data_IF_558888081432
#
_entry.id   IF_558888081432
#
_cell.length_a   1.000
_cell.length_b   1.000
_cell.length_c   1.000
_cell.angle_alpha   90.00
_cell.angle_beta   90.00
_cell.angle_gamma   90.00
#
_symmetry.space_group_name_H-M   'P 1'
#
loop_
_entity.id
_entity.type
_entity.pdbx_description
1 polymer ?
#
# COMPACT_ATOMS: atom_id res chain seq x y z
N UNK A 1 -57.76 -34.45 35.39
CA UNK A 1 -57.48 -33.16 35.54
C UNK A 1 -55.83 -33.39 35.43
N UNK A 2 -55.11 -33.18 34.39
CA UNK A 2 -53.67 -33.15 34.15
C UNK A 2 -53.48 -32.36 33.79
N UNK A 3 -51.52 -31.78 34.44
CA UNK A 3 -51.16 -30.93 34.24
C UNK A 3 -50.31 -31.24 33.27
N UNK A 4 -50.08 -30.89 31.95
CA UNK A 4 -49.06 -31.24 30.80
C UNK A 4 -47.93 -29.78 31.27
N UNK A 5 -47.26 -30.55 31.33
CA UNK A 5 -45.24 -30.00 31.22
C UNK A 5 -44.74 -29.78 29.96
N UNK A 6 -44.81 -28.45 30.00
CA UNK A 6 -44.03 -28.02 28.95
C UNK A 6 -42.54 -28.06 28.93
N UNK A 7 -41.90 -29.06 28.39
CA UNK A 7 -40.38 -28.21 28.73
C UNK A 7 -39.72 -27.91 27.35
N UNK A 8 -39.50 -26.64 27.26
CA UNK A 8 -38.40 -25.81 26.40
C UNK A 8 -37.49 -26.37 26.28
N UNK A 9 -36.96 -26.70 25.27
CA UNK A 9 -35.87 -26.91 25.19
C UNK A 9 -35.38 -25.85 24.09
N UNK A 10 -34.06 -25.46 25.13
CA UNK A 10 -33.17 -24.11 24.59
C UNK A 10 -32.09 -24.72 23.40
N UNK A 11 -32.74 -24.59 22.36
CA UNK A 11 -31.52 -25.30 21.03
C UNK A 11 -30.65 -24.00 21.20
N UNK A 12 -29.50 -24.14 21.79
CA UNK A 12 -28.17 -23.18 21.56
C UNK A 12 -27.56 -23.43 19.74
N UNK A 13 -28.18 -22.28 19.04
CA UNK A 13 -27.56 -22.33 17.75
C UNK A 13 -25.85 -21.63 17.73
N UNK A 14 -24.79 -22.51 18.14
CA UNK A 14 -23.22 -21.89 17.77
C UNK A 14 -23.11 -21.54 16.10
N UNK A 15 -23.23 -20.61 15.65
CA UNK A 15 -22.87 -19.78 14.98
C UNK A 15 -21.50 -20.16 14.72
N UNK A 16 -20.89 -20.94 14.04
CA UNK A 16 -19.54 -21.05 13.57
C UNK A 16 -19.35 -19.65 12.32
N UNK A 17 -18.81 -19.07 12.70
CA UNK A 17 -18.49 -18.02 12.21
C UNK A 17 -17.31 -18.83 11.03
N UNK A 18 -17.63 -19.15 9.87
CA UNK A 18 -16.69 -19.71 8.90
C UNK A 18 -15.74 -17.68 8.91
N UNK A 19 -14.68 -17.94 9.41
CA UNK A 19 -13.72 -16.83 9.23
C UNK A 19 -13.05 -17.47 7.78
N UNK A 20 -13.72 -16.94 6.34
CA UNK A 20 -13.38 -17.40 5.05
C UNK A 20 -11.71 -16.91 5.42
N UNK A 21 -10.37 -17.36 5.40
CA UNK A 21 -9.34 -17.46 5.25
C UNK A 21 -9.07 -17.04 3.81
N UNK A 22 -8.72 -15.90 4.24
CA UNK A 22 -8.06 -15.08 2.69
C UNK A 22 -7.32 -16.01 1.99
N UNK A 23 -7.89 -16.23 0.87
CA UNK A 23 -6.30 -17.32 0.26
C UNK A 23 -5.41 -16.63 -0.10
N UNK A 24 -4.78 -16.21 0.58
CA UNK A 24 -3.21 -15.60 0.49
C UNK A 24 -2.59 -16.73 0.75
N UNK A 25 -1.12 -16.54 0.52
CA UNK A 25 -0.04 -17.65 0.66
C UNK A 25 0.26 -17.16 1.99
N UNK A 26 1.14 -17.60 2.89
CA UNK A 26 1.88 -17.31 3.80
C UNK A 26 2.52 -15.56 3.66
N UNK A 27 2.33 -14.70 4.35
CA UNK A 27 3.34 -13.67 4.43
C UNK A 27 4.82 -13.88 5.02
N UNK A 28 5.55 -13.45 4.43
CA UNK A 28 7.31 -13.36 4.35
C UNK A 28 7.66 -13.95 5.77
N UNK A 29 7.00 -12.90 7.06
CA UNK A 29 7.93 -13.55 8.56
C UNK A 29 7.02 -14.51 8.62
N UNK A 30 5.55 -15.21 8.64
CA UNK A 30 5.04 -16.60 8.40
C UNK A 30 5.57 -17.72 7.44
N UNK A 31 6.69 -17.60 6.37
CA UNK A 31 7.03 -18.45 5.65
C UNK A 31 9.11 -18.04 6.26
N UNK A 32 9.05 -17.64 7.80
CA UNK A 32 10.57 -17.80 7.88
C UNK A 32 11.38 -16.50 7.78
N UNK A 33 11.25 -15.40 7.25
CA UNK A 33 12.15 -14.63 6.43
C UNK A 33 12.30 -13.79 7.73
N UNK A 34 14.13 -13.91 8.15
CA UNK A 34 13.66 -12.80 9.14
C UNK A 34 13.91 -11.05 9.29
N UNK A 35 12.69 -10.86 9.28
CA UNK A 35 12.65 -9.09 9.81
C UNK A 35 12.95 -8.76 10.76
N UNK A 36 13.60 -7.54 11.55
CA UNK A 36 13.75 -6.85 12.46
C UNK A 36 12.81 -5.74 12.95
N UNK A 37 12.97 -5.79 14.32
CA UNK A 37 11.57 -4.86 14.98
C UNK A 37 10.24 -5.41 14.99
N UNK A 38 9.70 -5.07 16.30
CA UNK A 38 8.41 -5.41 16.91
C UNK A 38 7.33 -5.28 15.72
N UNK A 39 6.46 -5.73 15.24
CA UNK A 39 5.37 -5.34 14.44
C UNK A 39 4.27 -4.89 15.73
N UNK A 40 3.49 -4.22 14.82
CA UNK A 40 1.52 -4.06 15.42
C UNK A 40 1.00 -5.41 15.59
N UNK A 41 -0.13 -5.59 15.78
CA UNK A 41 -0.57 -6.72 16.05
C UNK A 41 -1.33 -7.31 14.63
N UNK A 42 -1.39 -6.66 13.31
CA UNK A 42 -1.89 -6.64 12.36
C UNK A 42 -0.25 -6.73 11.16
N UNK A 43 1.01 -6.18 11.95
CA UNK A 43 1.85 -5.76 10.71
C UNK A 43 1.56 -5.11 9.59
N UNK A 44 0.80 -3.93 9.91
CA UNK A 44 0.06 -3.56 8.73
C UNK A 44 0.29 -1.93 8.93
N UNK A 45 -0.18 -0.95 7.94
CA UNK A 45 -0.09 -0.16 8.10
C UNK A 45 -1.40 0.42 8.71
N UNK A 46 -2.47 0.31 8.82
CA UNK A 46 -3.54 0.01 9.27
C UNK A 46 -3.53 -0.09 10.90
N UNK A 47 -2.21 -0.68 11.47
CA UNK A 47 -1.87 -0.44 13.27
C UNK A 47 -1.74 0.91 13.69
N UNK A 48 -1.81 1.83 12.54
CA UNK A 48 -1.49 3.52 13.31
C UNK A 48 -2.58 3.39 12.98
N UNK A 49 -3.44 3.77 14.16
CA UNK A 49 -4.92 4.22 14.69
C UNK A 49 -5.70 5.60 13.71
N UNK A 50 -6.62 5.24 13.36
CA UNK A 50 -7.45 5.99 12.43
C UNK A 50 -7.38 5.65 10.85
N UNK A 51 -5.88 5.11 10.20
CA UNK A 51 -6.01 4.25 8.96
C UNK A 51 -7.07 3.61 8.75
N UNK A 52 -7.71 3.79 7.72
CA UNK A 52 -8.43 3.20 6.82
C UNK A 52 -8.43 2.18 5.27
N UNK A 53 -8.47 1.31 5.14
CA UNK A 53 -8.20 0.96 3.60
C UNK A 53 -9.43 0.43 3.26
N UNK A 54 -9.62 0.78 1.44
CA UNK A 54 -10.50 0.22 0.72
C UNK A 54 -10.00 -0.12 -0.41
N UNK A 55 -10.13 -1.26 -0.91
CA UNK A 55 -9.98 -2.15 -2.06
C UNK A 55 -10.56 -2.34 -3.45
N UNK A 56 -10.83 -2.16 -4.29
CA UNK A 56 -11.38 -3.15 -5.55
C UNK A 56 -10.78 -3.01 -7.06
N UNK A 57 -10.77 -4.36 -6.99
CA UNK A 57 -10.39 -5.27 -7.89
C UNK A 57 -10.56 -5.66 -9.49
N UNK A 58 -10.53 -5.35 -10.33
CA UNK A 58 -10.94 -5.44 -11.44
C UNK A 58 -10.23 -6.34 -12.48
N UNK A 59 -11.23 -7.47 -12.46
CA UNK A 59 -9.94 -8.66 -13.90
C UNK A 59 -11.07 -9.44 -14.54
N UNK A 60 -10.78 -9.26 -15.80
CA UNK A 60 -12.07 -9.75 -16.22
C UNK A 60 -11.38 -9.86 -17.99
N UNK A 61 -11.69 -10.56 -18.72
CA UNK A 61 -11.55 -11.18 -20.06
C UNK A 61 -9.98 -11.93 -20.18
N UNK A 62 -9.61 -12.46 -21.31
CA UNK A 62 -8.24 -13.00 -21.80
C UNK A 62 -8.00 -12.65 -23.53
N UNK A 63 -6.90 -13.63 -23.57
CA UNK A 63 -6.47 -13.78 -25.30
C UNK A 63 -5.81 -12.01 -25.52
N UNK A 64 -6.01 -11.42 -26.70
CA UNK A 64 -5.06 -9.96 -27.29
C UNK A 64 -5.60 -9.30 -26.94
N UNK A 65 -4.92 -8.22 -26.59
CA UNK A 65 -4.34 -6.53 -26.11
C UNK A 65 -5.95 -6.30 -27.33
N UNK A 66 -6.96 -5.97 -26.90
CA UNK A 66 -8.37 -4.76 -27.38
C UNK A 66 -8.13 -3.78 -26.94
N UNK A 67 -8.35 -2.36 -27.22
CA UNK A 67 -8.45 -1.19 -26.57
C UNK A 67 -9.51 -0.73 -26.07
N UNK A 68 -9.68 -0.89 -24.46
CA UNK A 68 -11.05 -0.78 -23.63
C UNK A 68 -12.15 -1.65 -24.00
N UNK A 69 -11.27 -2.86 -24.10
CA UNK A 69 -12.30 -4.13 -24.04
C UNK A 69 -11.32 -5.23 -23.22
N UNK A 70 -10.03 -4.89 -23.00
CA UNK A 70 -9.08 -5.54 -22.12
C UNK A 70 -8.58 -6.84 -22.65
N UNK A 71 -7.78 -7.64 -22.28
CA UNK A 71 -7.55 -7.89 -20.69
C UNK A 71 -7.50 -6.86 -19.86
N UNK A 72 -8.46 -7.24 -18.68
CA UNK A 72 -8.24 -5.92 -17.51
C UNK A 72 -7.41 -6.60 -16.48
N UNK A 73 -6.69 -5.79 -15.75
CA UNK A 73 -5.83 -6.24 -15.05
C UNK A 73 -5.05 -4.87 -13.84
N UNK A 74 -6.32 -4.04 -13.21
CA UNK A 74 -5.92 -3.40 -12.36
C UNK A 74 -7.13 -3.38 -11.38
N UNK A 75 -7.21 -1.82 -11.13
CA UNK A 75 -8.02 -1.85 -9.80
C UNK A 75 -7.43 -0.50 -9.30
N UNK A 76 -8.44 -0.37 -7.52
CA UNK A 76 -7.92 1.19 -7.33
C UNK A 76 -7.83 0.72 -5.24
N UNK A 77 -7.18 1.22 -4.80
CA UNK A 77 -6.64 1.10 -3.57
C UNK A 77 -6.31 2.83 -2.98
N UNK A 78 -7.50 2.53 -1.56
CA UNK A 78 -7.56 4.22 -0.81
C UNK A 78 -7.39 3.83 0.60
N UNK A 79 -6.66 5.18 0.99
CA UNK A 79 -5.70 5.32 2.10
C UNK A 79 -6.65 6.52 2.83
N UNK A 80 -7.95 6.20 3.95
CA UNK A 80 -7.79 7.54 4.56
C UNK A 80 -6.56 7.74 5.52
N UNK A 81 -5.76 8.71 5.88
CA UNK A 81 -5.04 8.79 7.27
C UNK A 81 -5.57 8.95 8.75
N UNK A 82 -6.65 9.17 8.28
CA UNK A 82 -8.08 9.29 10.01
C UNK A 82 -9.43 8.95 9.67
N UNK A 83 -9.79 7.59 9.03
CA UNK A 83 -10.40 7.63 8.70
C UNK A 83 -11.74 8.40 8.05
N UNK A 84 -12.68 7.76 6.88
CA UNK A 84 -13.71 8.25 6.33
C UNK A 84 -14.34 10.17 6.80
N UNK A 85 -14.73 9.70 7.97
CA UNK A 85 -15.59 10.65 8.69
C UNK A 85 -14.67 11.91 8.93
N UNK A 86 -13.29 11.93 8.54
CA UNK A 86 -12.03 12.64 9.47
C UNK A 86 -11.83 14.13 8.28
N UNK A 87 -12.64 15.33 8.44
CA UNK A 87 -12.66 16.53 7.46
C UNK A 87 -11.90 17.35 7.71
N UNK A 88 -10.75 16.92 8.33
CA UNK A 88 -9.66 17.66 8.80
C UNK A 88 -8.60 17.51 7.70
N UNK A 89 -7.08 18.37 8.40
CA UNK A 89 -5.89 18.07 7.33
C UNK A 89 -4.91 17.32 8.75
N UNK A 90 -4.30 16.51 7.63
CA UNK A 90 -2.91 16.09 8.20
C UNK A 90 -1.71 16.14 7.80
N UNK A 91 -0.60 16.36 8.83
CA UNK A 91 0.76 16.66 8.43
C UNK A 91 1.40 16.22 7.49
N UNK A 92 1.64 16.47 6.27
CA UNK A 92 2.16 15.40 4.69
C UNK A 92 3.64 15.85 4.77
N UNK A 93 4.21 14.71 4.11
CA UNK A 93 5.67 15.12 3.29
C UNK A 93 5.92 13.98 2.32
N UNK A 94 6.59 14.95 1.10
CA UNK A 94 7.14 14.06 -0.05
C UNK A 94 8.34 13.73 -0.35
N UNK A 95 8.55 12.78 -0.94
CA UNK A 95 10.10 12.59 -1.42
C UNK A 95 10.12 11.72 -2.80
N UNK A 96 11.30 12.51 -3.96
CA UNK A 96 10.97 11.68 -4.69
C UNK A 96 12.33 10.96 -5.22
N UNK A 97 12.50 10.02 -5.45
CA UNK A 97 13.86 9.11 -5.35
C UNK A 97 13.69 9.01 -7.00
N UNK A 98 12.60 8.82 -7.91
CA UNK A 98 12.81 9.33 -9.61
C UNK A 98 11.56 9.62 -9.86
N UNK A 99 11.18 10.55 -10.31
CA UNK A 99 10.20 11.35 -10.79
C UNK A 99 9.22 11.13 -12.11
N UNK A 100 9.74 10.01 -12.53
CA UNK A 100 8.77 9.28 -13.75
C UNK A 100 7.07 8.58 -13.74
N UNK A 101 7.06 9.03 -12.87
CA UNK A 101 5.38 8.96 -12.24
C UNK A 101 4.50 9.79 -12.16
N UNK A 102 3.53 9.57 -11.47
CA UNK A 102 2.68 10.68 -11.42
C UNK A 102 1.85 10.80 -9.73
N UNK A 103 2.23 11.45 -9.06
CA UNK A 103 1.29 11.95 -7.79
C UNK A 103 0.65 13.28 -7.49
N UNK A 104 -0.62 13.60 -7.93
CA UNK A 104 -1.45 14.35 -7.74
C UNK A 104 -1.31 14.93 -6.27
N UNK A 105 -1.41 15.93 -6.13
CA UNK A 105 -1.83 16.86 -5.06
C UNK A 105 -0.36 17.02 -4.02
N UNK A 106 0.15 16.35 -4.64
CA UNK A 106 2.15 17.07 -4.34
C UNK A 106 2.42 18.18 -3.97
N UNK A 107 1.92 19.54 -4.84
CA UNK A 107 2.60 20.63 -5.00
C UNK A 107 2.07 21.36 -3.59
N UNK A 108 0.51 20.96 -3.16
CA UNK A 108 0.20 21.43 -1.92
C UNK A 108 0.69 20.84 -0.94
N UNK A 109 1.11 19.59 -0.73
CA UNK A 109 1.98 18.96 -0.03
C UNK A 109 3.30 19.84 0.75
N UNK A 110 4.01 19.76 -0.27
CA UNK A 110 5.21 20.39 -0.53
C UNK A 110 5.26 21.79 -0.18
N UNK A 111 4.19 22.43 -0.33
CA UNK A 111 4.09 24.27 -0.17
C UNK A 111 3.17 24.00 1.51
N UNK A 112 2.14 23.56 1.67
CA UNK A 112 1.81 23.85 3.05
C UNK A 112 2.21 22.52 3.84
N UNK A 113 2.65 21.71 3.68
CA UNK A 113 3.07 20.34 4.74
C UNK A 113 1.98 19.97 5.39
N UNK A 114 0.91 19.85 4.83
CA UNK A 114 -0.47 18.79 5.30
C UNK A 114 -1.28 18.94 3.76
N UNK A 115 -2.38 17.54 4.03
CA UNK A 115 -3.27 17.24 2.91
C UNK A 115 -4.59 16.73 3.99
N UNK A 116 -5.80 16.69 2.93
CA UNK A 116 -6.79 16.56 3.50
C UNK A 116 -7.22 15.08 2.29
N UNK A 117 -8.13 14.54 2.94
CA UNK A 117 -8.73 13.42 2.41
C UNK A 117 -7.75 12.18 1.61
N UNK A 118 -8.55 11.20 0.94
CA UNK A 118 -8.11 9.97 0.72
C UNK A 118 -6.94 9.92 0.15
N UNK A 119 -5.43 9.16 -0.10
CA UNK A 119 -4.60 8.98 -0.96
C UNK A 119 -5.29 7.79 -1.90
N UNK A 120 -5.33 8.37 -3.06
CA UNK A 120 -5.62 6.97 -4.24
C UNK A 120 -4.41 6.16 -4.72
N UNK A 121 -4.39 5.17 -4.70
CA UNK A 121 -3.29 4.22 -5.66
C UNK A 121 -3.90 3.39 -6.82
N UNK A 122 -3.52 3.43 -8.19
CA UNK A 122 -4.07 2.45 -8.96
C UNK A 122 -3.44 2.24 -10.14
N UNK A 123 -3.62 2.22 -11.83
CA UNK A 123 -2.92 2.00 -12.79
C UNK A 123 -2.86 3.54 -13.64
N UNK A 124 -1.43 3.54 -14.06
CA UNK A 124 -1.30 4.94 -14.75
C UNK A 124 -2.10 5.59 -15.72
N UNK A 125 -3.13 4.88 -16.33
CA UNK A 125 -4.20 5.27 -17.70
C UNK A 125 -5.69 5.46 -16.59
N UNK A 126 -5.38 5.15 -15.24
CA UNK A 126 -6.90 5.81 -14.12
C UNK A 126 -6.51 6.95 -13.06
N UNK A 127 -5.41 7.48 -13.22
CA UNK A 127 -5.46 8.90 -12.62
C UNK A 127 -6.37 10.19 -12.79
N UNK A 128 -6.99 10.16 -13.86
CA UNK A 128 -7.35 11.30 -13.99
C UNK A 128 -8.96 10.96 -13.70
N UNK A 129 -9.73 9.87 -13.87
CA UNK A 129 -10.97 9.34 -13.55
C UNK A 129 -10.74 9.39 -11.99
N UNK A 130 -9.57 9.09 -11.21
CA UNK A 130 -9.94 8.33 -9.64
C UNK A 130 -9.71 10.29 -9.12
N UNK A 131 -9.22 11.20 -9.54
CA UNK A 131 -8.56 12.41 -9.28
C UNK A 131 -10.23 12.85 -9.39
N UNK A 132 -10.72 13.04 -10.23
CA UNK A 132 -12.16 14.17 -10.72
C UNK A 132 -13.59 13.37 -9.84
N UNK A 133 -13.27 11.85 -9.66
CA UNK A 133 -13.70 11.36 -8.70
C UNK A 133 -13.83 11.61 -7.30
N UNK A 134 -12.60 11.71 -6.68
CA UNK A 134 -12.14 12.01 -5.36
C UNK A 134 -12.79 13.32 -5.33
N UNK A 135 -12.43 14.21 -5.72
CA UNK A 135 -12.61 15.81 -6.11
C UNK A 135 -14.36 15.70 -5.89
N UNK A 136 -15.12 15.16 -6.92
CA UNK A 136 -16.73 15.28 -6.61
C UNK A 136 -17.22 14.40 -5.42
N UNK A 137 -16.87 13.24 -4.88
CA UNK A 137 -16.93 12.82 -3.40
C UNK A 137 -16.98 13.96 -2.70
N UNK A 138 -15.94 14.20 -2.45
CA UNK A 138 -15.16 15.52 -1.27
C UNK A 138 -16.53 16.60 -1.86
N UNK A 139 -16.90 17.18 -3.20
CA UNK A 139 -17.89 18.33 -2.93
C UNK A 139 -19.33 17.69 -2.16
N UNK A 140 -19.90 16.62 -2.50
CA UNK A 140 -20.80 16.11 -2.17
C UNK A 140 -21.10 15.81 -0.51
N UNK A 141 -19.57 15.50 0.16
CA UNK A 141 -19.49 15.20 1.77
C UNK A 141 -19.35 16.81 2.40
N UNK A 142 -18.95 17.78 1.80
CA UNK A 142 -18.92 19.14 2.35
C UNK A 142 -20.01 20.28 1.67
N UNK A 143 -21.18 19.71 1.27
CA UNK A 143 -22.05 20.21 0.69
C UNK A 143 -21.95 21.62 -0.37
N UNK A 144 -21.16 21.08 -1.22
CA UNK A 144 -20.39 21.74 -1.91
C UNK A 144 -20.38 23.56 -2.49
N UNK A 145 -19.92 24.07 -1.30
CA UNK A 145 -19.73 25.17 -1.40
C UNK A 145 -17.88 25.03 -1.98
N UNK A 146 -17.83 26.24 -2.74
CA UNK A 146 -16.39 26.42 -3.15
C UNK A 146 -15.52 27.34 -2.25
N UNK A 147 -16.21 28.19 -1.87
CA UNK A 147 -15.31 28.60 -0.28
C UNK A 147 -14.95 28.09 0.82
N UNK A 148 -15.48 26.79 1.29
CA UNK A 148 -15.16 26.48 2.45
C UNK A 148 -14.16 24.77 1.92
N UNK A 149 -14.13 24.22 0.26
CA UNK A 149 -13.31 23.52 -0.23
C UNK A 149 -12.03 23.40 -1.11
N UNK A 150 -11.79 24.48 -1.13
CA UNK A 150 -10.36 24.69 -1.79
C UNK A 150 -9.30 23.84 -1.76
N UNK A 151 -9.06 23.40 -0.26
CA UNK A 151 -8.04 22.38 0.08
C UNK A 151 -8.41 21.26 -0.48
N UNK A 152 -9.78 20.56 -0.65
CA UNK A 152 -10.37 19.05 -1.20
C UNK A 152 -9.98 18.98 -2.71
N UNK A 153 -10.24 20.21 -3.12
CA UNK A 153 -9.98 19.96 -4.65
C UNK A 153 -8.72 19.73 -5.33
N UNK A 154 -7.79 19.32 -4.53
CA UNK A 154 -6.20 18.85 -4.77
C UNK A 154 -6.05 17.32 -4.26
N UNK A 155 -6.63 16.30 -4.66
CA UNK A 155 -7.01 14.79 -3.94
C UNK A 155 -5.64 14.16 -4.83
N UNK A 156 -5.06 13.46 -3.30
CA UNK A 156 -3.62 12.69 -3.94
C UNK A 156 -3.91 11.50 -4.81
N UNK A 157 -3.70 11.10 -5.70
CA UNK A 157 -3.85 10.13 -6.25
C UNK A 157 -2.62 9.90 -6.92
N UNK A 158 -2.13 8.72 -6.43
CA UNK A 158 -0.64 8.00 -7.04
C UNK A 158 -0.77 6.85 -7.97
N UNK A 159 0.21 6.44 -9.24
CA UNK A 159 0.07 5.31 -10.02
C UNK A 159 1.55 4.85 -10.04
N UNK A 160 1.36 3.43 -10.65
CA UNK A 160 2.46 2.64 -11.37
C UNK A 160 2.15 2.32 -12.61
N UNK A 161 2.51 1.41 -13.71
CA UNK A 161 2.32 1.30 -14.66
C UNK A 161 2.03 -0.16 -14.73
N UNK A 162 0.25 -0.71 -14.60
CA UNK A 162 0.03 -1.62 -15.39
C UNK A 162 -0.21 -3.02 -16.78
N UNK A 163 0.53 -1.91 -17.26
CA UNK A 163 0.29 -2.24 -19.11
C UNK A 163 1.23 -3.38 -19.65
N UNK A 164 2.03 -4.28 -18.84
CA UNK A 164 2.24 -5.48 -18.78
C UNK A 164 1.37 -7.12 -19.17
N UNK A 165 0.46 -6.64 -18.30
CA UNK A 165 -0.85 -7.17 -18.17
C UNK A 165 -2.16 -7.15 -18.23
N UNK A 166 -2.60 -5.52 -18.26
CA UNK A 166 -3.47 -5.24 -18.37
C UNK A 166 -3.64 -4.13 -19.50
N UNK A 167 -5.23 -4.01 -20.01
CA UNK A 167 -5.59 -2.76 -21.07
C UNK A 167 -5.23 -1.93 -20.60
N UNK A 168 -4.53 -0.89 -20.02
CA UNK A 168 -3.80 0.37 -19.13
C UNK A 168 -4.63 1.82 -20.01
N UNK A 169 -4.59 1.70 -21.08
CA UNK A 169 -5.40 2.95 -22.01
C UNK A 169 -6.91 2.48 -22.47
N UNK A 170 -7.35 1.08 -21.92
CA UNK A 170 -8.94 1.36 -21.96
C UNK A 170 -9.51 1.50 -20.69
N UNK A 171 -9.30 2.85 -19.97
CA UNK A 171 -9.99 3.17 -18.99
C UNK A 171 -11.11 2.57 -18.07
N UNK A 172 -10.45 1.06 -17.47
CA UNK A 172 -11.50 0.14 -17.18
C UNK A 172 -11.71 0.85 -15.94
N UNK A 173 -10.80 1.06 -15.16
CA UNK A 173 -11.13 2.21 -13.71
C UNK A 173 -12.80 2.96 -13.89
N UNK A 174 -13.74 2.82 -13.39
CA UNK A 174 -14.91 4.29 -13.60
C UNK A 174 -15.15 4.81 -12.33
N UNK A 175 -15.51 5.96 -12.16
CA UNK A 175 -16.38 6.53 -10.98
C UNK A 175 -16.59 5.35 -9.90
N UNK A 176 -17.67 4.76 -10.46
CA UNK A 176 -18.12 3.58 -9.23
C UNK A 176 -17.25 2.71 -8.59
N UNK A 177 -16.01 2.46 -9.51
CA UNK A 177 -14.91 1.49 -8.49
C UNK A 177 -14.62 2.27 -7.58
N UNK A 178 -14.45 3.70 -7.60
CA UNK A 178 -13.48 4.23 -6.97
C UNK A 178 -14.29 4.69 -5.67
N UNK A 179 -16.10 5.31 -6.55
CA UNK A 179 -16.56 5.22 -4.89
C UNK A 179 -16.76 3.87 -4.19
N UNK A 180 -16.38 2.60 -4.89
CA UNK A 180 -16.75 1.50 -4.12
C UNK A 180 -16.19 1.51 -3.05
N UNK A 181 -14.32 1.59 -3.51
CA UNK A 181 -13.23 1.61 -2.63
C UNK A 181 -13.37 2.71 -1.43
N UNK A 182 -13.66 3.78 -1.76
CA UNK A 182 -13.58 4.72 -0.86
C UNK A 182 -14.98 3.99 0.34
N UNK A 183 -16.04 4.04 -0.05
CA UNK A 183 -17.14 3.53 1.01
C UNK A 183 -17.03 1.88 1.26
N UNK A 184 -15.78 0.94 0.99
CA UNK A 184 -15.84 -0.10 1.71
C UNK A 184 -14.34 0.15 2.26
N UNK A 185 -13.70 1.14 2.79
CA UNK A 185 -12.76 1.67 3.71
C UNK A 185 -12.98 1.09 4.75
N UNK A 186 -11.71 0.54 5.78
CA UNK A 186 -12.03 0.41 7.15
C UNK A 186 -10.83 -0.12 7.52
N UNK A 187 -10.28 0.24 9.37
CA UNK A 187 -9.39 -0.13 9.26
C UNK A 187 -9.75 -2.14 9.64
N UNK A 188 -8.66 -2.74 10.24
CA UNK A 188 -8.61 -4.26 10.18
C UNK A 188 -7.17 -4.48 9.17
N UNK A 189 -7.32 -6.03 8.81
CA UNK A 189 -6.03 -6.69 8.05
C UNK A 189 -6.50 -6.17 6.81
N UNK A 190 -5.53 -5.86 6.06
CA UNK A 190 -5.26 -5.77 4.40
C UNK A 190 -4.73 -6.61 3.84
N UNK A 191 -5.62 -6.72 2.35
CA UNK A 191 -5.50 -7.65 1.39
C UNK A 191 -3.81 -7.02 0.48
N UNK A 192 -3.15 -8.10 0.63
CA UNK A 192 -1.73 -7.81 0.00
C UNK A 192 -1.48 -8.40 -1.32
N UNK A 193 -0.98 -8.21 -2.39
CA UNK A 193 -0.51 -9.17 -3.86
C UNK A 193 -1.53 -8.12 -4.84
N UNK A 194 -2.30 -8.80 -5.32
CA UNK A 194 -2.85 -8.54 -6.56
C UNK A 194 -3.69 -8.25 -6.50
N UNK A 195 -4.18 -7.01 -5.99
CA UNK A 195 -5.79 -6.67 -5.35
C UNK A 195 -5.19 -5.17 -5.31
N UNK A 196 -6.76 -4.56 -5.28
CA UNK A 196 -6.78 -3.34 -5.80
C UNK A 196 -5.82 -2.46 -6.77
N UNK A 197 -5.33 -1.33 -6.15
CA UNK A 197 -4.06 -0.37 -7.63
C UNK A 197 -2.85 -1.57 -7.64
N UNK A 198 -2.92 -2.69 -7.08
CA UNK A 198 -1.76 -3.38 -7.24
C UNK A 198 -2.05 -4.86 -8.32
N UNK A 199 -3.26 -4.95 -8.61
CA UNK A 199 -4.20 -5.95 -9.17
C UNK A 199 -2.87 -6.65 -10.76
N UNK A 200 -2.12 -5.64 -11.23
CA UNK A 200 -1.89 -5.68 -12.54
C UNK A 200 -0.37 -5.18 -12.12
N UNK A 201 0.50 -5.12 -10.72
CA UNK A 201 2.03 -5.09 -10.89
C UNK A 201 2.66 -5.79 -11.26
N UNK A 202 3.73 -5.83 -11.34
CA UNK A 202 4.85 -6.68 -11.65
C UNK A 202 6.32 -5.93 -10.59
N UNK A 203 6.68 -7.07 -9.83
CA UNK A 203 8.34 -6.89 -9.33
C UNK A 203 9.21 -7.52 -8.79
N UNK A 204 10.43 -6.76 -9.57
CA UNK A 204 11.36 -7.91 -9.76
C UNK A 204 11.07 -9.08 -10.71
N UNK A 205 10.20 -8.61 -11.54
CA UNK A 205 10.13 -9.76 -13.14
C UNK A 205 9.08 -11.26 -12.07
N UNK A 206 8.62 -10.84 -11.03
CA UNK A 206 7.39 -11.96 -10.45
C UNK A 206 6.09 -10.72 -9.92
N UNK A 207 5.13 -11.64 -10.22
CA UNK A 207 4.01 -10.95 -9.75
C UNK A 207 4.01 -10.15 -8.59
N UNK A 208 3.56 -8.79 -8.17
CA UNK A 208 3.79 -8.59 -6.91
C UNK A 208 1.82 -7.80 -6.93
N UNK A 209 2.37 -6.48 -6.78
CA UNK A 209 1.20 -5.11 -5.76
C UNK A 209 1.17 -4.66 -4.63
N UNK A 210 0.24 -4.99 -3.73
CA UNK A 210 -0.35 -4.21 -2.59
C UNK A 210 0.60 -5.16 -1.60
N UNK A 211 1.47 -4.49 -0.58
CA UNK A 211 2.12 -4.98 0.43
C UNK A 211 1.80 -3.78 1.81
N UNK A 212 2.35 -4.26 2.90
CA UNK A 212 2.23 -3.71 4.17
C UNK A 212 2.95 -4.11 4.81
N UNK A 213 3.50 -3.43 5.98
CA UNK A 213 3.99 -3.53 7.35
C UNK A 213 4.21 -3.05 8.21
N UNK A 214 4.23 -2.52 9.51
CA UNK A 214 4.26 -1.93 11.00
C UNK A 214 5.59 -2.07 11.58
N UNK A 215 5.78 -1.10 12.36
CA UNK A 215 6.71 -1.72 13.24
C UNK A 215 6.50 -0.43 14.76
N UNK A 216 6.46 -0.96 15.98
CA UNK A 216 6.27 -0.46 17.26
C UNK A 216 7.63 0.42 17.69
N UNK A 217 7.32 1.67 17.89
CA UNK A 217 8.65 2.54 18.56
C UNK A 217 8.78 3.07 19.75
N UNK A 218 8.74 2.98 20.51
CA UNK A 218 9.25 3.35 21.61
C UNK A 218 10.40 4.37 21.80
N UNK A 219 9.88 5.23 22.54
CA UNK A 219 10.38 6.77 22.06
C UNK A 219 9.65 7.43 23.58
N UNK A 220 10.90 8.53 24.35
CA UNK A 220 10.27 9.31 25.16
C UNK A 220 9.13 8.90 25.93
N UNK A 221 9.20 7.52 26.49
CA UNK A 221 8.29 6.58 27.48
C UNK A 221 6.88 6.71 26.81
N UNK A 222 7.05 6.47 25.69
CA UNK A 222 5.48 6.04 24.82
C UNK A 222 6.07 5.50 23.97
N UNK A 223 5.16 4.47 23.04
CA UNK A 223 5.07 3.57 22.02
C UNK A 223 4.64 4.27 20.88
N UNK A 224 5.14 4.54 19.81
CA UNK A 224 4.40 5.07 18.20
C UNK A 224 4.67 3.86 17.23
N UNK A 225 3.67 4.18 16.29
CA UNK A 225 3.51 2.60 15.13
C UNK A 225 4.34 3.87 14.01
N UNK A 226 4.84 3.23 13.10
CA UNK A 226 5.02 3.58 11.88
C UNK A 226 4.52 2.41 11.00
N UNK A 227 3.55 2.99 10.54
CA UNK A 227 2.94 1.52 9.36
C UNK A 227 3.25 1.99 7.97
N UNK A 228 3.87 1.14 7.12
CA UNK A 228 3.96 1.24 5.50
C UNK A 228 2.97 0.44 5.05
N UNK A 229 2.33 0.99 3.35
CA UNK A 229 1.69 0.22 2.33
C UNK A 229 2.67 0.71 1.38
N UNK A 230 2.81 -0.20 0.16
CA UNK A 230 3.80 -0.19 -1.18
C UNK A 230 2.72 -0.25 -2.35
N UNK A 231 2.46 -0.21 -2.91
CA UNK A 231 2.30 -0.64 -4.45
C UNK A 231 3.73 -0.55 -5.45
N UNK A 232 3.44 -1.96 -5.28
CA UNK A 232 5.24 -2.43 -5.77
C UNK A 232 4.86 -2.90 -7.30
N UNK A 233 5.75 -1.99 -8.28
CA UNK A 233 5.89 -2.73 -9.81
C UNK A 233 7.21 -2.10 -10.37
N UNK A 234 8.58 -2.74 -9.80
CA UNK A 234 10.02 -2.09 -9.99
C UNK A 234 10.83 -3.32 -9.87
N UNK A 235 11.95 -2.97 -10.29
CA UNK A 235 12.94 -3.89 -10.18
C UNK A 235 13.13 -4.65 -11.38
N UNK A 236 14.58 -5.09 -11.40
CA UNK A 236 14.96 -6.87 -12.44
C UNK A 236 15.05 -7.55 -11.62
N UNK A 237 14.32 -8.64 -12.30
CA UNK A 237 14.99 -9.94 -11.13
C UNK A 237 16.63 -10.06 -10.52
N UNK A 238 17.42 -10.14 -11.51
CA UNK A 238 18.45 -10.23 -10.79
C UNK A 238 19.27 -9.37 -9.39
N UNK A 239 18.10 -8.29 -9.54
CA UNK A 239 18.47 -7.54 -8.19
C UNK A 239 17.98 -7.84 -6.92
N UNK A 240 16.45 -8.76 -6.77
CA UNK A 240 16.50 -8.92 -5.69
C UNK A 240 16.80 -9.42 -4.58
N UNK A 241 16.89 -8.83 -3.56
CA UNK A 241 17.90 -9.22 -2.33
C UNK A 241 16.74 -9.29 -1.54
N UNK A 242 16.76 -10.73 -0.66
CA UNK A 242 15.73 -10.64 0.39
C UNK A 242 16.70 -11.53 1.83
N UNK A 243 16.45 -10.79 2.84
CA UNK A 243 16.98 -11.09 4.33
C UNK A 243 18.69 -10.83 3.72
N UNK A 244 18.89 -9.81 3.38
CA UNK A 244 20.53 -9.39 2.51
C UNK A 244 21.05 -10.56 1.75
N UNK A 245 20.22 -11.94 1.19
CA UNK A 245 20.92 -13.13 -0.12
C UNK A 245 19.97 -12.42 -0.85
N UNK A 246 20.96 -12.53 -2.35
CA UNK A 246 20.25 -11.89 -3.63
C UNK A 246 19.70 -12.55 -4.43
N UNK A 247 18.91 -13.69 -3.50
CA UNK A 247 17.75 -13.99 -3.70
C UNK A 247 17.50 -14.76 -5.38
N UNK A 248 17.34 -13.17 -6.38
CA UNK A 248 17.14 -13.29 -7.56
C UNK A 248 18.01 -13.68 -8.45
N UNK A 249 19.03 -14.18 -8.39
CA UNK A 249 20.53 -14.34 -9.12
C UNK A 249 20.60 -15.99 -8.80
N UNK A 250 20.16 -16.23 -7.63
CA UNK A 250 19.59 -17.81 -6.87
C UNK A 250 18.84 -18.10 -7.26
N UNK A 251 17.96 -18.04 -7.77
CA UNK A 251 16.51 -18.21 -8.61
C UNK A 251 17.16 -18.51 -9.89
N UNK A 252 17.12 -20.45 -10.39
CA UNK A 252 17.65 -20.79 -11.71
C UNK A 252 16.06 -20.97 -11.92
N UNK A 253 15.80 -19.80 -12.82
CA UNK A 253 14.53 -20.00 -13.79
C UNK A 253 14.67 -19.79 -15.29
N UNK A 254 13.88 -20.59 -15.93
CA UNK A 254 13.64 -20.68 -17.28
C UNK A 254 13.91 -18.91 -17.62
N UNK A 255 14.38 -18.84 -18.45
CA UNK A 255 14.28 -17.04 -18.96
C UNK A 255 12.80 -17.19 -19.69
N UNK A 256 12.28 -16.35 -18.84
CA UNK A 256 10.92 -15.34 -19.30
C UNK A 256 11.19 -15.23 -20.40
N UNK A 257 10.31 -15.39 -21.89
CA UNK A 257 10.52 -14.49 -22.65
C UNK A 257 10.55 -13.04 -22.71
N UNK A 258 11.49 -12.26 -23.16
CA UNK A 258 12.35 -11.52 -22.59
C UNK A 258 10.70 -10.42 -22.25
N UNK A 259 11.12 -10.38 -21.06
CA UNK A 259 9.93 -9.06 -19.99
C UNK A 259 10.53 -8.03 -21.18
N UNK A 260 10.09 -6.60 -21.36
CA UNK A 260 11.10 -5.58 -21.69
C UNK A 260 11.69 -4.93 -20.77
N UNK A 261 12.66 -4.79 -20.68
CA UNK A 261 13.59 -4.11 -19.35
C UNK A 261 13.03 -2.80 -19.08
N UNK A 262 11.81 -2.97 -18.45
CA UNK A 262 11.24 -1.75 -18.04
C UNK A 262 11.59 -1.55 -16.60
N UNK A 263 12.40 -0.59 -16.59
CA UNK A 263 12.29 -0.43 -14.48
C UNK A 263 10.90 0.25 -14.53
N UNK A 264 10.40 -0.52 -13.57
CA UNK A 264 8.72 0.11 -13.20
C UNK A 264 8.71 0.91 -12.00
N UNK A 265 7.84 0.91 -11.29
CA UNK A 265 7.52 2.18 -10.83
C UNK A 265 7.40 1.69 -8.91
N UNK A 266 7.47 2.37 -7.89
CA UNK A 266 6.79 2.29 -6.38
C UNK A 266 6.46 3.16 -6.09
N UNK A 267 5.32 3.02 -5.23
CA UNK A 267 4.27 3.93 -4.78
C UNK A 267 4.51 3.82 -3.18
N UNK A 268 5.36 4.11 -2.14
CA UNK A 268 5.34 4.10 -0.95
C UNK A 268 4.25 5.17 -0.14
N UNK A 269 3.79 4.63 0.77
CA UNK A 269 2.94 5.70 1.70
C UNK A 269 2.93 5.13 3.39
N UNK A 270 4.08 5.97 3.99
CA UNK A 270 4.33 5.67 5.40
C UNK A 270 3.24 6.04 6.09
N UNK A 271 2.58 6.01 7.47
CA UNK A 271 1.78 6.34 8.05
C UNK A 271 2.44 6.36 9.71
N UNK A 272 2.18 7.48 10.56
CA UNK A 272 2.40 7.13 12.45
C UNK A 272 1.83 8.02 12.99
N UNK A 273 1.45 7.51 14.45
CA UNK A 273 0.95 8.19 15.21
C UNK A 273 1.78 9.06 16.30
N UNK A 274 2.94 9.31 15.43
CA UNK A 274 4.39 9.80 16.23
C UNK A 274 3.47 11.30 15.83
N UNK A 275 3.85 11.94 16.59
CA UNK A 275 3.80 13.84 16.15
C UNK A 275 4.67 14.52 15.68
N UNK A 276 4.55 14.43 14.24
CA UNK A 276 5.60 15.37 13.31
C UNK A 276 5.29 16.11 12.77
N UNK A 277 6.37 17.10 12.39
CA UNK A 277 6.17 18.15 11.73
C UNK A 277 5.96 17.54 9.77
N UNK A 278 5.59 18.40 9.25
CA UNK A 278 6.19 18.46 8.05
C UNK A 278 7.15 18.46 7.21
N UNK A 279 8.58 18.74 7.57
CA UNK A 279 9.79 18.81 7.22
C UNK A 279 10.49 17.58 8.32
N UNK A 280 10.23 16.83 9.32
CA UNK A 280 10.54 15.73 9.57
C UNK A 280 9.79 14.29 8.96
N UNK A 281 8.52 14.28 8.56
CA UNK A 281 7.95 13.38 7.42
C UNK A 281 8.78 13.15 5.98
N UNK A 282 8.89 15.09 5.68
CA UNK A 282 10.00 14.78 4.22
C UNK A 282 10.82 13.76 4.58
N UNK A 283 11.76 13.81 6.05
CA UNK A 283 12.70 12.65 6.21
C UNK A 283 12.18 11.45 6.74
N UNK A 284 10.87 11.31 7.02
CA UNK A 284 10.67 9.65 7.11
C UNK A 284 10.13 9.20 5.76
N UNK A 285 9.61 9.69 4.79
CA UNK A 285 9.13 9.71 3.15
C UNK A 285 10.58 9.12 2.58
N UNK A 286 11.95 10.44 3.16
CA UNK A 286 12.76 9.70 2.00
C UNK A 286 13.47 8.49 2.79
N UNK A 287 13.17 7.91 3.89
CA UNK A 287 13.99 7.00 4.47
C UNK A 287 12.88 5.73 4.08
N UNK A 288 11.59 5.57 3.01
CA UNK A 288 11.50 4.59 2.73
C UNK A 288 12.49 3.94 1.53
N UNK A 289 13.14 5.18 0.88
CA UNK A 289 14.03 5.02 -0.59
C UNK A 289 15.25 3.63 0.08
N UNK A 290 15.88 3.65 1.47
CA UNK A 290 16.76 3.07 2.13
C UNK A 290 15.85 1.55 2.09
N UNK A 291 14.89 1.42 2.47
CA UNK A 291 14.13 -0.04 2.60
C UNK A 291 13.66 -0.37 1.22
N UNK A 292 13.46 0.28 0.39
CA UNK A 292 13.79 -0.35 -0.88
C UNK A 292 15.04 -0.93 -1.57
N UNK A 293 15.66 -0.29 -0.80
CA UNK A 293 17.51 -0.83 -1.45
C UNK A 293 17.91 -1.58 -0.78
N UNK A 294 17.38 -2.12 0.43
CA UNK A 294 17.71 -3.43 0.87
C UNK A 294 17.22 -4.84 0.12
N UNK A 295 15.68 -4.18 -0.47
CA UNK A 295 15.40 -5.47 -1.22
C UNK A 295 15.94 -5.41 -2.56
N UNK A 296 17.13 -4.82 -2.83
CA UNK A 296 17.64 -4.39 -4.31
C UNK A 296 16.72 -3.40 -5.39
N UNK A 297 15.90 -2.68 -5.32
CA UNK A 297 15.50 -1.46 -5.64
C UNK A 297 16.61 -0.26 -5.52
N UNK A 298 16.90 0.13 -7.18
CA UNK A 298 17.92 1.51 -7.63
C UNK A 298 17.59 2.81 -8.18
N UNK A 299 16.15 2.77 -8.54
CA UNK A 299 15.09 4.14 -8.71
C UNK A 299 15.69 4.15 -9.96
N UNK A 300 15.99 3.16 -11.39
CA UNK A 300 16.22 3.60 -12.22
C UNK A 300 15.63 4.63 -13.35
N UNK A 301 16.10 5.30 -14.23
CA UNK A 301 15.82 6.59 -15.31
C UNK A 301 14.25 6.68 -15.20
N UNK A 302 13.40 5.45 -15.73
CA UNK A 302 12.11 5.33 -16.28
C UNK A 302 11.50 4.56 -15.30
N UNK A 303 11.63 5.07 -13.55
CA UNK A 303 10.98 4.38 -12.70
C UNK A 303 10.19 5.47 -11.80
N UNK A 304 9.18 6.02 -11.54
CA UNK A 304 8.16 6.51 -10.41
C UNK A 304 8.24 5.62 -9.32
N UNK A 305 9.21 6.35 -8.81
CA UNK A 305 9.80 6.52 -7.17
C UNK A 305 9.02 7.11 -6.69
N UNK A 306 8.07 7.54 -5.83
CA UNK A 306 7.51 8.60 -5.03
C UNK A 306 6.70 8.33 -3.80
N UNK A 307 6.97 8.85 -3.16
CA UNK A 307 6.81 8.86 -1.86
C UNK A 307 6.27 9.69 -0.78
N UNK A 308 5.51 9.13 -0.08
CA UNK A 308 4.50 10.58 0.61
C UNK A 308 4.47 9.78 2.10
N UNK A 309 4.69 10.81 3.60
CA UNK A 309 4.86 10.22 4.69
C UNK A 309 3.26 10.88 4.91
N UNK A 310 2.80 10.64 6.38
CA UNK A 310 2.00 11.67 6.88
C UNK A 310 1.88 11.08 8.79
N UNK A 311 1.28 12.32 9.37
CA UNK A 311 0.90 12.02 11.08
C UNK A 311 -0.77 12.18 11.34
N UNK A 312 -0.48 10.99 11.72
CA UNK A 312 -2.55 10.93 12.51
C UNK A 312 -2.30 12.03 13.78
N UNK A 313 -1.03 12.15 13.98
CA UNK A 313 -1.51 13.21 15.48
C UNK A 313 -1.14 14.54 15.03
N UNK A 314 -1.45 14.82 13.56
CA UNK A 314 -1.50 16.38 13.11
C UNK A 314 -2.53 17.41 13.79
N UNK A 315 -2.28 18.81 12.94
CA UNK A 315 -3.14 19.78 13.82
C UNK A 315 -4.12 19.37 14.22
N UNK A 316 -4.89 18.69 13.56
CA UNK A 316 -6.55 18.53 13.41
C UNK A 316 -7.36 19.49 12.55
N UNK A 317 -8.46 19.71 13.25
CA UNK A 317 -9.22 21.18 12.92
C UNK A 317 -8.39 22.19 13.42
N UNK A 318 -7.97 23.15 12.64
CA UNK A 318 -7.61 24.77 13.16
C UNK A 318 -8.68 25.79 13.42
N UNK A 319 -8.48 25.94 15.16
CA UNK A 319 -9.50 27.18 14.99
C UNK A 319 -8.87 28.08 15.36
N UNK A 320 -8.71 29.33 13.89
CA UNK A 320 -7.62 30.69 14.41
C UNK A 320 -6.50 30.75 13.92
N UNK A 321 -5.80 31.49 13.61
CA UNK A 321 -4.66 32.24 13.12
C UNK A 321 -3.48 31.40 13.85
N UNK A 322 -3.55 30.89 14.63
CA UNK A 322 -2.36 30.99 15.72
C UNK A 322 -2.58 29.19 15.91
N UNK A 323 -1.58 28.17 15.78
CA UNK A 323 -1.65 26.88 15.74
C UNK A 323 -0.57 25.82 16.85
N UNK A 324 -1.43 25.64 17.88
CA UNK A 324 -0.06 25.09 19.06
C UNK A 324 0.03 23.42 18.67
N UNK A 325 0.94 23.22 18.29
CA UNK A 325 1.73 21.65 17.94
C UNK A 325 2.29 20.84 18.48
N UNK A 326 1.92 19.79 19.17
CA UNK A 326 3.28 19.56 19.93
C UNK A 326 4.12 18.40 18.45
N UNK A 327 5.64 18.44 18.98
CA UNK A 327 6.41 17.43 18.17
C UNK A 327 7.50 16.87 18.66
N UNK A 328 8.16 15.77 17.91
CA UNK A 328 9.21 14.87 18.56
C UNK A 328 10.61 16.11 18.15
N UNK A 329 11.31 16.01 18.61
CA UNK A 329 12.75 16.40 18.51
C UNK A 329 13.62 16.06 17.24
N UNK A 330 14.04 16.54 16.10
CA UNK A 330 14.47 16.13 15.23
C UNK A 330 15.37 15.36 15.53
N UNK A 331 16.30 15.10 16.91
CA UNK A 331 17.50 14.55 17.11
C UNK A 331 17.55 13.50 17.55
N UNK A 332 16.05 13.25 17.95
CA UNK A 332 15.10 11.92 18.65
C UNK A 332 14.84 11.29 17.72
N UNK A 333 14.34 11.49 16.43
CA UNK A 333 13.80 10.59 15.26
C UNK A 333 14.33 9.38 15.03
N UNK A 334 15.67 9.08 15.34
CA UNK A 334 16.20 7.69 14.71
C UNK A 334 15.39 6.86 14.75
N UNK A 335 14.88 6.35 16.07
CA UNK A 335 13.48 5.09 15.58
C UNK A 335 12.95 5.14 15.22
N UNK A 336 11.92 6.29 14.40
CA UNK A 336 11.21 6.34 13.75
C UNK A 336 11.49 5.88 11.92
N UNK A 337 12.98 6.47 11.99
CA UNK A 337 13.61 6.72 10.65
C UNK A 337 14.19 4.95 10.40
N UNK A 338 14.36 4.67 11.40
CA UNK A 338 15.04 3.24 11.08
C UNK A 338 13.69 2.01 10.98
N UNK A 339 12.72 2.14 11.94
CA UNK A 339 11.29 1.52 11.72
C UNK A 339 10.48 1.77 10.36
N UNK A 340 11.01 3.15 9.92
CA UNK A 340 10.20 3.35 8.27
C UNK A 340 11.44 2.39 7.13
N UNK A 341 12.62 2.35 7.09
CA UNK A 341 13.29 1.46 6.47
C UNK A 341 12.97 0.11 7.16
N UNK A 342 13.19 -0.92 8.02
CA UNK A 342 12.41 -1.79 8.17
C UNK A 342 10.97 -1.92 7.93
N UNK A 343 10.28 -1.04 8.12
CA UNK A 343 9.05 -1.66 7.57
C UNK A 343 8.34 -1.74 6.10
N UNK A 344 9.25 -0.48 5.21
CA UNK A 344 9.44 -1.06 3.87
C UNK A 344 10.25 -1.73 3.44
N UNK A 345 11.40 -2.52 3.84
CA UNK A 345 11.64 -3.97 3.46
C UNK A 345 10.01 -4.65 3.55
N UNK A 346 10.07 -5.24 4.23
CA UNK A 346 8.97 -6.03 4.89
C UNK A 346 7.81 -5.28 3.78
N UNK A 347 6.66 -4.80 3.55
CA UNK A 347 6.11 -4.40 2.76
C UNK A 347 6.35 -4.62 1.42
N UNK A 348 7.59 -4.13 0.84
CA UNK A 348 7.73 -4.68 -0.45
C UNK A 348 7.72 -6.43 -0.34
N UNK A 349 8.41 -6.79 0.46
CA UNK A 349 8.72 -8.53 0.39
C UNK A 349 7.41 -9.26 0.03
N UNK A 350 6.59 -8.80 1.31
CA UNK A 350 5.22 -9.30 1.64
C UNK A 350 4.36 -8.79 -0.07
N UNK A 351 4.39 -7.93 -0.64
CA UNK A 351 4.00 -8.04 -1.84
C UNK A 351 4.18 -9.04 -2.96
N UNK A 352 5.68 -9.25 -2.28
CA UNK A 352 5.59 -10.43 -3.82
C UNK A 352 5.61 -11.68 -2.95
N UNK A 353 5.41 -11.50 -2.13
CA UNK A 353 4.39 -13.57 -1.34
C UNK A 353 2.84 -13.56 -1.15
N UNK A 354 2.84 -12.27 -1.26
CA UNK A 354 1.24 -12.27 -1.56
C UNK A 354 0.67 -12.70 -2.84
N UNK A 355 2.04 -12.04 -4.12
CA UNK A 355 1.93 -11.87 -5.39
C UNK A 355 1.51 -13.36 -6.57
N UNK A 356 0.38 -13.88 -6.92
CA UNK A 356 0.44 -14.82 -7.30
C UNK A 356 0.18 -14.85 -9.25
N UNK A 357 0.54 -15.96 -9.72
CA UNK A 357 0.78 -16.02 -11.02
C UNK A 357 -0.39 -15.57 -11.85
N UNK A 358 -0.66 -14.27 -12.76
CA UNK A 358 -1.56 -14.11 -13.33
C UNK A 358 -1.21 -13.73 -15.08
N UNK A 359 -1.89 -14.23 -15.58
CA UNK A 359 -1.70 -13.96 -17.21
C UNK A 359 -3.02 -12.96 -17.74
N UNK A 360 -2.36 -11.91 -18.41
CA UNK A 360 -3.05 -10.77 -18.77
C UNK A 360 -2.92 -10.54 -20.14
N UNK A 361 -2.73 -9.43 -20.78
CA UNK A 361 -3.01 -9.02 -22.21
C UNK A 361 -2.32 -9.95 -23.13
N UNK A 362 -2.41 -10.26 -24.28
CA UNK A 362 -1.54 -11.20 -25.60
C UNK A 362 -1.09 -11.93 -24.78
N UNK A 363 -1.66 -13.09 -23.84
CA UNK A 363 -1.41 -14.21 -23.50
C UNK A 363 0.01 -13.96 -22.34
N UNK A 364 0.33 -12.79 -22.02
CA UNK A 364 1.60 -12.45 -21.06
C UNK A 364 0.90 -13.07 -19.96
N UNK A 365 2.11 -14.14 -19.32
CA UNK A 365 2.12 -15.08 -17.84
C UNK A 365 3.34 -14.08 -16.94
N UNK A 366 2.97 -13.76 -15.61
CA UNK A 366 3.74 -13.02 -14.73
C UNK A 366 3.57 -14.26 -13.71
N UNK A 367 4.61 -15.01 -13.54
CA UNK A 367 4.74 -15.87 -12.25
C UNK A 367 5.02 -15.02 -10.73
N UNK A 368 4.10 -15.96 -10.12
CA UNK A 368 4.02 -15.41 -8.25
C UNK A 368 5.44 -16.19 -7.95
N UNK A 369 6.24 -15.35 -6.90
CA UNK A 369 7.75 -15.54 -6.41
C UNK A 369 7.22 -17.14 -5.77
N UNK A 370 8.08 -18.21 -6.32
CA UNK A 370 8.65 -19.46 -5.74
C UNK A 370 9.02 -19.57 -4.57
N UNK A 371 8.25 -19.20 -3.48
CA UNK A 371 8.13 -19.12 -2.28
C UNK A 371 9.00 -20.55 -1.69
N UNK A 372 9.10 -21.76 -2.11
CA UNK A 372 9.50 -22.89 -1.52
C UNK A 372 11.47 -22.54 -1.72
N UNK A 373 11.28 -22.34 -3.49
CA UNK A 373 12.91 -22.15 -3.76
C UNK A 373 13.85 -21.26 -2.46
N UNK A 374 12.42 -20.14 -2.42
CA UNK A 374 13.49 -18.98 -1.93
C UNK A 374 13.65 -18.93 -0.40
N UNK A 375 12.76 -19.94 0.39
CA UNK A 375 13.14 -20.61 1.57
C UNK A 375 14.42 -21.29 2.06
N UNK A 376 14.47 -22.24 0.96
CA UNK A 376 15.47 -23.30 0.25
C UNK A 376 16.57 -22.50 0.27
N UNK A 377 16.80 -21.31 -0.66
CA UNK A 377 17.86 -20.39 -0.75
C UNK A 377 18.12 -19.74 0.57
N UNK A 378 17.28 -19.33 1.13
CA UNK A 378 17.24 -18.76 2.67
C UNK A 378 18.02 -19.51 3.40
N UNK A 379 17.60 -20.82 3.87
CA UNK A 379 17.96 -21.53 4.89
C UNK A 379 19.22 -21.98 4.70
N UNK A 380 19.90 -22.51 3.24
CA UNK A 380 21.12 -22.56 2.74
C UNK A 380 22.50 -21.63 3.18
N UNK A 381 21.74 -20.06 2.97
CA UNK A 381 22.58 -18.96 3.67
C UNK A 381 22.27 -18.85 4.88
N UNK A 382 21.63 -19.57 5.77
CA UNK A 382 21.63 -19.15 7.02
C UNK A 382 20.64 -18.00 7.79
N UNK A 383 19.67 -18.21 6.50
CA UNK A 383 19.08 -16.55 6.90
C UNK A 383 17.94 -16.77 6.84
N UNK A 384 16.80 -18.11 7.21
CA UNK A 384 15.94 -18.44 7.49
C UNK A 384 15.86 -18.83 8.73
N UNK A 385 14.47 -18.06 9.34
CA UNK A 385 14.18 -18.69 11.17
C UNK A 385 13.02 -19.87 10.44
N UNK A 386 13.98 -20.53 11.13
CA UNK A 386 12.76 -22.03 11.80
C UNK A 386 11.68 -21.88 12.50
N UNK A 387 10.15 -22.39 12.35
CA UNK A 387 9.25 -22.33 12.77
C UNK A 387 8.92 -22.46 14.25
#
# INVERSE_FOLDING_TARGET
>A
MDRLNLSMALALFLSLACIATAQGGPRAREAGVPFEGDTGPLDAITDVAGVEIGQVTLISGDGALLLGKGPVRTGVTVIFPKGKAYPGFVYGGTFVANGTGEMTGRALIDELGEFTGPIVLTGSGSVGVAHDTVQSWYAHLTGGNPEDTFAYTLPVVAETFDGQLNDTFGQHVKPEHVIQALDSARGGPVEEGSVGGGTGMVAFGFKAGIGTASRLVSLAGKTYTVGVLVQANFGGRDQLTIAGVPVGRRLAITPVAAAPKKEGSIVIVVATDAPLLPNQLRRVALRATHGMARVGGMSGTTSGDIFLAFSTAGPGMAEGAELNTRYIDSLALNPILAATVLATEEAIVNSLFAGRTMKGINGHVVDGLPIDHVRAILREAARLREP
#
